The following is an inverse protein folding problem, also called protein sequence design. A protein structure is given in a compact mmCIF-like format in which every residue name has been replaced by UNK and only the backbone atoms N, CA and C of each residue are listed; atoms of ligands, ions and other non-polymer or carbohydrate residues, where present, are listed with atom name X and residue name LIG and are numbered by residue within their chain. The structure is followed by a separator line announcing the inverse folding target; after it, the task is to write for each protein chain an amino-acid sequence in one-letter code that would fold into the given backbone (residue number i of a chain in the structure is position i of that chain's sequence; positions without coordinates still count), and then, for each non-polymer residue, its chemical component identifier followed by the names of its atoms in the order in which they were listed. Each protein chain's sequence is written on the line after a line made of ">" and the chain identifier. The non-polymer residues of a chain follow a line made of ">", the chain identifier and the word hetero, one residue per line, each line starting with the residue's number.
data_IF_686589368707
#
_entry.id   IF_686589368707
#
_cell.length_a   1.000
_cell.length_b   1.000
_cell.length_c   1.000
_cell.angle_alpha   90.00
_cell.angle_beta   90.00
_cell.angle_gamma   90.00
#
_symmetry.space_group_name_H-M   'P 1'
#
loop_
_entity.id
_entity.type
_entity.pdbx_description
1 polymer ?
#
# COMPACT_ATOMS: atom_id res chain seq x y z
N UNK A 1 14.24 69.75 -2.18
CA UNK A 1 15.31 69.22 -3.32
C UNK A 1 15.06 67.80 -3.14
N UNK A 2 14.82 67.56 -4.16
CA UNK A 2 14.40 66.07 -4.02
C UNK A 2 15.66 64.93 -4.87
N UNK A 3 15.82 63.85 -3.69
CA UNK A 3 16.68 62.70 -4.83
C UNK A 3 16.30 61.56 -3.89
N UNK A 4 15.83 60.64 -5.41
CA UNK A 4 16.13 59.41 -6.19
C UNK A 4 16.48 58.23 -5.20
N UNK A 5 15.42 57.53 -5.89
CA UNK A 5 16.27 56.28 -6.30
C UNK A 5 16.89 55.62 -5.79
N UNK A 6 16.78 54.36 -5.27
CA UNK A 6 17.17 52.33 -5.42
C UNK A 6 16.06 51.59 -4.37
N UNK A 7 15.35 51.03 -5.64
CA UNK A 7 15.99 49.91 -5.81
C UNK A 7 16.14 49.00 -4.58
N UNK A 8 14.84 47.78 -4.93
CA UNK A 8 14.67 46.62 -4.54
C UNK A 8 15.31 45.89 -3.09
N UNK A 9 14.46 45.58 -2.26
CA UNK A 9 14.97 44.42 -1.43
C UNK A 9 14.03 43.03 -1.70
N UNK A 10 14.46 42.39 -2.96
CA UNK A 10 14.37 40.87 -2.71
C UNK A 10 13.00 40.32 -1.98
N UNK A 11 12.50 40.07 -2.35
CA UNK A 11 11.33 38.97 -1.77
C UNK A 11 12.26 38.33 -1.49
N UNK A 12 12.85 37.56 -0.36
CA UNK A 12 13.57 36.60 -0.08
C UNK A 12 12.48 35.39 0.14
N UNK A 13 12.31 35.25 -1.38
CA UNK A 13 11.90 33.03 -1.57
C UNK A 13 12.50 32.71 -0.53
N UNK A 14 12.75 32.36 0.74
CA UNK A 14 12.96 31.33 1.38
C UNK A 14 12.54 29.98 0.41
N UNK A 15 13.76 29.69 -0.43
CA UNK A 15 13.36 28.51 -0.95
C UNK A 15 13.53 27.59 0.23
N UNK A 16 13.09 27.28 1.06
CA UNK A 16 12.91 26.03 1.64
C UNK A 16 12.81 24.52 0.55
N UNK A 17 14.31 23.78 0.70
CA UNK A 17 14.64 23.04 -0.44
C UNK A 17 13.21 21.87 -0.08
N UNK A 18 12.09 22.04 -1.03
CA UNK A 18 11.04 20.98 -0.85
C UNK A 18 11.78 19.45 -0.67
N UNK A 19 13.12 19.23 -0.38
CA UNK A 19 13.19 17.87 -0.04
C UNK A 19 12.37 17.68 1.19
N UNK A 20 11.22 17.29 0.64
CA UNK A 20 10.37 16.20 1.75
C UNK A 20 11.23 15.22 1.19
N UNK A 21 12.03 14.86 2.55
CA UNK A 21 12.60 13.36 2.19
C UNK A 21 12.18 12.47 1.49
N UNK A 22 12.48 12.22 -0.01
CA UNK A 22 11.93 10.76 -0.46
C UNK A 22 12.34 9.97 -0.29
N UNK A 23 11.22 9.27 0.65
CA UNK A 23 11.32 7.91 1.47
C UNK A 23 12.39 6.96 0.16
N UNK A 24 13.04 5.94 0.97
CA UNK A 24 13.59 5.06 -0.19
C UNK A 24 13.28 3.90 -0.91
N UNK A 25 13.61 3.22 -1.65
CA UNK A 25 12.73 2.79 -2.43
C UNK A 25 12.20 1.46 -1.44
N UNK A 26 12.89 0.97 -0.86
CA UNK A 26 12.79 0.22 0.32
C UNK A 26 12.03 0.78 0.90
N UNK A 27 11.89 1.76 1.43
CA UNK A 27 10.68 2.01 2.70
C UNK A 27 9.30 2.29 1.94
N UNK A 28 9.59 2.69 0.64
CA UNK A 28 8.16 2.90 -0.05
C UNK A 28 7.16 1.40 -0.42
N UNK A 29 8.44 1.02 -0.61
CA UNK A 29 7.78 -0.48 -0.82
C UNK A 29 7.34 -1.38 0.29
N UNK A 30 7.78 -0.98 1.60
CA UNK A 30 7.29 -1.63 2.65
C UNK A 30 5.96 -0.85 3.04
N UNK A 31 5.79 0.49 3.51
CA UNK A 31 4.67 0.99 3.51
C UNK A 31 3.72 0.83 2.51
N UNK A 32 3.81 0.21 0.99
CA UNK A 32 2.55 0.18 0.16
C UNK A 32 2.46 -1.03 0.78
N UNK A 33 3.44 -2.40 0.61
CA UNK A 33 3.01 -3.79 1.38
C UNK A 33 2.07 -3.68 2.68
N UNK A 34 2.44 -2.90 3.53
CA UNK A 34 1.26 -2.71 4.82
C UNK A 34 0.26 -2.01 4.54
N UNK A 35 0.49 -0.93 3.79
CA UNK A 35 -1.29 -0.11 3.21
C UNK A 35 -2.09 -1.47 2.60
N UNK A 36 -1.55 -2.03 2.05
CA UNK A 36 -2.56 -2.90 1.15
C UNK A 36 -2.98 -4.06 2.13
N UNK A 37 -1.89 -4.54 2.68
CA UNK A 37 -2.97 -5.50 3.98
C UNK A 37 -3.75 -4.69 4.84
N UNK A 38 -3.54 -3.48 5.36
CA UNK A 38 -4.43 -2.95 5.69
C UNK A 38 -5.83 -2.79 5.30
N UNK A 39 -5.61 -2.42 3.53
CA UNK A 39 -6.82 -2.33 2.86
C UNK A 39 -7.74 -4.01 2.99
N UNK A 40 -6.73 -5.28 2.60
CA UNK A 40 -7.21 -6.60 2.74
C UNK A 40 -8.05 -7.03 3.99
N UNK A 41 -7.73 -5.85 5.39
CA UNK A 41 -8.60 -6.12 6.68
C UNK A 41 -9.71 -5.71 6.52
N UNK A 42 -9.92 -4.12 5.78
CA UNK A 42 -11.01 -3.31 5.71
C UNK A 42 -12.04 -3.98 4.60
N UNK A 43 -11.67 -4.48 3.30
CA UNK A 43 -12.12 -5.11 2.54
C UNK A 43 -13.28 -6.86 2.97
N UNK A 44 -12.14 -7.20 4.10
CA UNK A 44 -12.79 -8.74 5.00
C UNK A 44 -13.18 -8.19 5.36
N UNK A 45 -13.42 -7.08 6.74
CA UNK A 45 -14.68 -6.37 7.68
C UNK A 45 -16.04 -5.89 6.90
N UNK A 46 -16.15 -5.36 5.72
CA UNK A 46 -16.71 -5.43 4.37
C UNK A 46 -17.92 -6.00 4.57
N UNK A 47 -16.82 -7.13 3.94
CA UNK A 47 -17.32 -8.60 3.57
C UNK A 47 -18.29 -8.97 4.45
N UNK A 48 -17.42 -9.18 5.74
CA UNK A 48 -18.52 -9.88 6.92
C UNK A 48 -19.45 -9.01 7.18
N UNK A 49 -19.82 -7.48 6.84
CA UNK A 49 -20.86 -6.92 7.00
C UNK A 49 -22.03 -7.01 5.92
N UNK A 50 -21.66 -6.98 5.10
CA UNK A 50 -22.65 -7.52 3.82
C UNK A 50 -23.00 -8.57 3.43
N UNK A 51 -22.40 -9.76 4.23
CA UNK A 51 -22.55 -11.40 4.36
C UNK A 51 -23.87 -11.27 5.60
N UNK A 52 -23.53 -10.63 6.54
CA UNK A 52 -24.71 -10.62 7.78
C UNK A 52 -26.16 -10.03 7.45
N UNK A 53 -25.83 -9.10 6.12
CA UNK A 53 -26.86 -8.25 5.36
C UNK A 53 -27.65 -9.22 4.46
N UNK A 54 -27.01 -10.40 4.35
CA UNK A 54 -27.54 -11.05 2.75
C UNK A 54 -26.95 -10.44 1.29
N UNK A 55 -26.35 -9.30 1.73
CA UNK A 55 -25.90 -8.54 0.52
C UNK A 55 -24.97 -9.10 -0.29
N UNK A 56 -25.13 -10.44 -0.79
CA UNK A 56 -23.89 -11.01 -1.24
C UNK A 56 -23.10 -10.60 -2.90
N UNK A 57 -23.88 -9.77 -4.08
CA UNK A 57 -22.76 -9.03 -4.98
C UNK A 57 -21.92 -7.91 -4.09
N UNK A 58 -22.14 -7.27 -3.04
CA UNK A 58 -20.96 -6.35 -2.25
C UNK A 58 -20.35 -7.15 -1.59
N UNK A 59 -20.43 -7.92 -0.86
CA UNK A 59 -19.86 -9.12 -0.20
C UNK A 59 -18.87 -9.38 -1.13
N UNK A 60 -18.99 -10.07 -2.12
CA UNK A 60 -18.66 -10.57 -3.32
C UNK A 60 -17.45 -9.41 -4.18
N UNK A 61 -17.97 -8.37 -4.25
CA UNK A 61 -16.97 -7.23 -4.74
C UNK A 61 -15.74 -6.98 -3.30
N UNK A 62 -16.35 -6.68 -2.59
CA UNK A 62 -15.43 -6.97 -0.84
C UNK A 62 -14.23 -7.87 -1.11
N UNK A 63 -14.83 -9.11 -1.21
CA UNK A 63 -13.96 -10.30 -1.17
C UNK A 63 -13.00 -10.67 -2.29
N UNK A 64 -13.19 -10.01 -3.56
CA UNK A 64 -12.51 -9.71 -4.66
C UNK A 64 -11.25 -8.41 -4.79
N UNK A 65 -11.90 -7.46 -3.82
CA UNK A 65 -10.61 -6.28 -3.52
C UNK A 65 -9.96 -6.41 -2.17
N UNK A 66 -10.03 -7.72 -1.73
CA UNK A 66 -9.10 -8.05 -0.60
C UNK A 66 -8.54 -9.09 -1.49
N UNK A 67 -8.97 -9.97 -2.48
CA UNK A 67 -8.08 -10.36 -3.40
C UNK A 67 -6.72 -10.00 -4.14
N UNK A 68 -7.43 -8.64 -4.91
CA UNK A 68 -6.84 -7.97 -5.54
C UNK A 68 -5.25 -7.36 -4.52
N UNK A 69 -5.93 -6.48 -3.04
CA UNK A 69 -4.89 -6.04 -2.15
C UNK A 69 -3.71 -6.90 -1.91
N UNK A 70 -4.39 -8.08 -1.69
CA UNK A 70 -3.21 -9.16 -1.25
C UNK A 70 -2.07 -9.14 -2.39
N UNK A 71 -2.48 -9.46 -3.18
CA UNK A 71 -1.70 -9.38 -4.40
C UNK A 71 -0.52 -8.33 -4.79
N UNK A 72 -1.85 -7.11 -4.69
CA UNK A 72 -0.24 -6.04 -4.65
C UNK A 72 0.72 -5.80 -3.30
N UNK A 73 -0.13 -6.54 -2.08
CA UNK A 73 1.22 -6.52 -1.10
C UNK A 73 2.26 -7.48 -1.43
N UNK A 74 1.84 -8.81 -1.82
CA UNK A 74 2.93 -9.30 -1.78
C UNK A 74 3.61 -8.84 -3.42
N UNK A 75 3.38 -8.47 -4.33
CA UNK A 75 4.33 -7.69 -5.32
C UNK A 75 5.39 -6.27 -4.66
N UNK A 76 4.90 -5.90 -3.54
CA UNK A 76 5.11 -4.85 -2.80
C UNK A 76 6.27 -5.11 -1.62
N UNK A 77 6.18 -6.56 -1.09
CA UNK A 77 7.01 -7.11 -0.57
C UNK A 77 8.38 -7.67 -1.48
N UNK A 78 8.42 -8.08 -2.86
CA UNK A 78 9.55 -8.78 -4.05
C UNK A 78 9.62 -7.21 -4.23
N UNK A 79 9.26 -6.22 -3.99
CA UNK A 79 10.11 -4.84 -4.41
C UNK A 79 10.87 -4.40 -3.56
N UNK A 80 10.44 -4.72 -2.41
CA UNK A 80 11.26 -4.33 -1.28
C UNK A 80 12.48 -5.43 -1.00
N UNK A 81 12.30 -6.52 -1.10
CA UNK A 81 13.96 -7.55 -1.37
C UNK A 81 14.60 -7.19 -2.21
N UNK A 82 14.10 -6.64 -3.56
CA UNK A 82 14.68 -6.17 -4.72
C UNK A 82 15.44 -4.73 -4.36
N UNK A 83 14.63 -4.33 -3.74
CA UNK A 83 15.36 -2.49 -3.61
C UNK A 83 16.89 -2.91 -3.23
N UNK A 84 17.97 -1.34 -3.53
CA UNK A 84 18.60 -1.23 -3.49
C UNK A 84 19.23 -0.64 -1.69
N UNK A 85 20.38 -1.45 -1.31
CA UNK A 85 20.65 -0.87 0.16
C UNK A 85 20.86 0.67 0.13
N UNK A 86 20.46 1.30 1.27
CA UNK A 86 20.10 2.99 0.91
C UNK A 86 20.31 2.82 2.62
N UNK A 87 21.37 3.63 2.95
CA UNK A 87 21.61 4.25 4.69
C UNK A 87 20.57 5.04 5.09
N UNK A 88 19.60 5.39 4.32
CA UNK A 88 18.36 6.16 4.90
C UNK A 88 17.19 4.81 4.82
N UNK A 89 17.51 3.81 4.50
CA UNK A 89 16.30 2.83 4.93
C UNK A 89 16.30 2.62 6.23
N UNK A 90 14.89 2.85 6.98
CA UNK A 90 14.24 2.43 8.07
C UNK A 90 14.86 0.83 8.30
N UNK A 91 14.66 -0.01 9.00
CA UNK A 91 15.06 -1.69 9.68
C UNK A 91 14.88 -2.20 8.46
N UNK A 92 15.31 -3.06 7.83
CA UNK A 92 15.68 -3.93 7.09
C UNK A 92 14.76 -4.97 7.45
N UNK A 93 13.67 -6.00 7.14
CA UNK A 93 13.36 -7.13 7.01
C UNK A 93 14.55 -8.15 7.45
N UNK A 94 14.49 -9.34 8.12
CA UNK A 94 15.68 -10.12 7.50
C UNK A 94 14.38 -11.13 6.80
N UNK A 95 15.71 -12.13 6.15
CA UNK A 95 15.18 -12.88 5.21
C UNK A 95 14.31 -13.87 5.68
N UNK A 96 14.55 -14.27 7.33
CA UNK A 96 12.73 -15.16 8.08
C UNK A 96 12.01 -14.30 7.96
N UNK A 97 11.86 -13.00 8.11
CA UNK A 97 10.85 -12.38 8.42
C UNK A 97 9.83 -12.08 6.78
N UNK A 98 10.95 -11.96 5.85
CA UNK A 98 10.42 -11.91 4.73
C UNK A 98 9.49 -13.15 3.62
N UNK A 99 10.27 -14.55 4.55
CA UNK A 99 9.65 -15.49 3.98
C UNK A 99 8.43 -16.04 4.63
N UNK A 100 8.39 -15.51 5.84
CA UNK A 100 7.25 -15.73 6.83
C UNK A 100 5.77 -14.86 6.50
N UNK A 101 6.37 -13.78 5.68
CA UNK A 101 5.20 -12.48 5.29
C UNK A 101 4.77 -13.10 4.04
N UNK A 102 5.47 -13.87 2.99
CA UNK A 102 5.23 -14.57 1.60
C UNK A 102 4.08 -15.81 2.07
N UNK A 103 4.58 -16.85 3.44
CA UNK A 103 4.01 -17.68 3.19
C UNK A 103 2.36 -17.63 4.24
N UNK A 104 2.66 -16.60 5.03
CA UNK A 104 1.07 -15.71 5.54
C UNK A 104 0.50 -15.27 3.99
N UNK A 105 1.05 -14.85 3.16
CA UNK A 105 0.10 -14.37 2.14
C UNK A 105 -0.48 -15.50 1.43
N UNK A 106 0.42 -16.54 0.77
CA UNK A 106 0.02 -16.99 0.32
C UNK A 106 -1.31 -18.17 1.22
N UNK A 107 -0.86 -18.48 2.44
CA UNK A 107 -2.06 -18.55 2.99
C UNK A 107 -3.55 -18.21 3.07
N UNK A 108 -3.38 -17.09 2.95
CA UNK A 108 -4.53 -16.00 3.34
C UNK A 108 -4.96 -16.07 1.36
N UNK A 109 -4.54 -16.10 0.73
CA UNK A 109 -4.75 -15.72 -1.31
C UNK A 109 -5.32 -17.28 -1.41
N UNK A 110 -5.49 -18.53 -0.68
CA UNK A 110 -5.57 -19.90 -0.70
C UNK A 110 -6.87 -19.60 -0.16
N UNK A 111 -6.62 -19.37 1.31
CA UNK A 111 -8.12 -19.18 1.61
C UNK A 111 -9.36 -18.56 1.54
N UNK A 112 -8.88 -17.06 0.69
CA UNK A 112 -9.69 -16.02 0.50
C UNK A 112 -10.23 -16.91 -1.05
N UNK A 113 -9.16 -17.35 -1.68
CA UNK A 113 -9.99 -18.01 -3.38
C UNK A 113 -10.82 -18.84 -2.91
N UNK A 114 -11.04 -19.89 -1.76
CA UNK A 114 -11.74 -21.28 -1.68
C UNK A 114 -13.32 -20.25 -1.65
N UNK A 115 -12.87 -19.14 -0.20
CA UNK A 115 -13.86 -18.46 0.04
C UNK A 115 -15.12 -17.84 -1.24
N UNK A 116 -14.24 -16.69 -2.21
CA UNK A 116 -14.77 -16.27 -3.73
C UNK A 116 -15.85 -17.95 -4.27
N UNK A 117 -14.58 -19.25 -4.60
CA UNK A 117 -15.14 -19.89 -5.25
C UNK A 117 -16.15 -20.55 -4.88
N UNK A 118 -16.64 -20.39 -3.53
CA UNK A 118 -18.00 -21.03 -2.84
C UNK A 118 -19.25 -20.45 -2.59
N UNK A 119 -18.46 -18.80 -3.03
CA UNK A 119 -19.97 -17.93 -2.46
C UNK A 119 -19.92 -16.87 -3.91
N UNK A 120 -19.20 -16.81 -4.72
CA UNK A 120 -19.10 -15.40 -5.47
C UNK A 120 -19.73 -16.57 -7.19
N UNK A 121 -20.72 -15.92 -7.59
CA UNK A 121 -21.27 -16.40 -8.87
C UNK A 121 -20.12 -15.79 -9.74
N UNK A 122 -19.08 -16.96 -10.90
CA UNK A 122 -18.13 -16.60 -11.69
C UNK A 122 -18.94 -15.38 -12.60
N UNK A 123 -17.81 -14.53 -12.53
CA UNK A 123 -17.60 -13.15 -13.24
C UNK A 123 -18.00 -13.24 -14.97
N UNK A 124 -19.17 -12.89 -14.72
CA UNK A 124 -19.73 -12.79 -16.73
C UNK A 124 -18.28 -12.82 -17.17
N UNK A 125 -17.68 -13.26 -18.60
CA UNK A 125 -17.02 -12.89 -19.50
C UNK A 125 -16.69 -11.48 -20.00
#
# INVERSE_FOLDING_TARGET
>A
MFLRHTLFAVAGLMLVPASAMADTVYNDAVFLYELNLKNVNVQLQGASAFADLGNIPDMCKSLNNAAFSLDKASGNLDKAESAPVDAADKTRMTKTELDTARATMKTRSGKLAAIISGNCPAKAP
#
